data_IF_118843373606
#
_entry.id   IF_118843373606
#
_cell.length_a   1.000
_cell.length_b   1.000
_cell.length_c   1.000
_cell.angle_alpha   90.00
_cell.angle_beta   90.00
_cell.angle_gamma   90.00
#
_symmetry.space_group_name_H-M   'P 1'
#
loop_
_entity.id
_entity.type
_entity.pdbx_description
1 polymer ?
#
# COMPACT_ATOMS: atom_id res chain seq x y z
N UNK A 1 -19.92 9.10 -1.11
CA UNK A 1 -18.91 9.66 -2.83
C UNK A 1 -19.77 8.71 -3.67
N UNK A 2 -19.84 9.86 -4.38
CA UNK A 2 -20.64 9.96 -5.93
C UNK A 2 -19.88 9.30 -7.03
N UNK A 3 -19.76 7.80 -7.06
CA UNK A 3 -18.80 6.88 -8.47
C UNK A 3 -19.74 7.70 -10.07
N UNK A 4 -18.85 7.82 -10.76
CA UNK A 4 -19.00 8.69 -11.71
C UNK A 4 -19.92 7.20 -12.79
N UNK A 5 -20.91 8.27 -13.42
CA UNK A 5 -21.55 7.10 -14.62
C UNK A 5 -20.63 6.14 -15.22
N UNK A 6 -19.70 6.35 -15.85
CA UNK A 6 -18.96 5.76 -16.42
C UNK A 6 -18.35 4.22 -15.48
N UNK A 7 -18.00 4.66 -14.34
CA UNK A 7 -17.40 3.49 -13.34
C UNK A 7 -18.74 2.57 -13.24
N UNK A 8 -19.66 3.08 -13.08
CA UNK A 8 -20.85 2.08 -12.89
C UNK A 8 -21.49 1.40 -14.15
N UNK A 9 -21.16 1.82 -15.58
CA UNK A 9 -21.53 1.40 -16.80
C UNK A 9 -20.60 -0.38 -16.95
N UNK A 10 -19.19 0.25 -16.17
CA UNK A 10 -17.77 -0.44 -16.28
C UNK A 10 -18.19 -2.34 -15.15
N UNK A 11 -18.56 -1.22 -14.37
CA UNK A 11 -18.80 -2.60 -12.90
C UNK A 11 -20.12 -3.32 -13.52
N UNK A 12 -21.12 -3.14 -14.61
CA UNK A 12 -22.17 -4.06 -15.05
C UNK A 12 -21.96 -4.31 -16.17
N UNK A 13 -21.07 -3.81 -16.95
CA UNK A 13 -20.54 -4.63 -17.98
C UNK A 13 -19.41 -6.05 -17.49
N UNK A 14 -18.65 -5.82 -16.23
CA UNK A 14 -17.73 -6.69 -15.99
C UNK A 14 -18.36 -8.02 -14.95
N UNK A 15 -19.79 -7.16 -14.48
CA UNK A 15 -20.77 -8.08 -13.77
C UNK A 15 -21.11 -9.28 -14.80
N UNK A 16 -21.77 -8.63 -15.99
CA UNK A 16 -22.36 -9.23 -17.17
C UNK A 16 -21.57 -10.64 -17.45
N UNK A 17 -19.90 -10.35 -17.58
CA UNK A 17 -18.83 -10.68 -18.54
C UNK A 17 -18.31 -11.88 -17.68
N UNK A 18 -18.75 -11.75 -16.14
CA UNK A 18 -18.32 -12.70 -15.61
C UNK A 18 -19.34 -13.53 -14.87
N UNK A 19 -20.23 -13.47 -15.41
CA UNK A 19 -21.55 -14.05 -14.45
C UNK A 19 -22.25 -13.82 -12.89
N UNK A 20 -21.58 -12.53 -12.62
CA UNK A 20 -21.64 -12.32 -11.17
C UNK A 20 -22.90 -10.86 -10.83
N UNK A 21 -23.38 -10.79 -9.59
CA UNK A 21 -24.12 -9.33 -9.44
C UNK A 21 -23.00 -8.68 -9.43
N UNK A 22 -23.72 -7.20 -9.73
CA UNK A 22 -23.28 -6.31 -9.33
C UNK A 22 -22.32 -5.70 -8.54
N UNK A 23 -22.78 -6.81 -7.29
CA UNK A 23 -22.28 -6.24 -5.86
C UNK A 23 -21.20 -7.08 -5.92
N UNK A 24 -21.34 -8.23 -6.03
CA UNK A 24 -20.10 -9.39 -6.07
C UNK A 24 -19.24 -8.54 -6.96
N UNK A 25 -19.56 -8.81 -8.55
CA UNK A 25 -18.52 -7.39 -9.40
C UNK A 25 -17.44 -6.47 -8.45
N UNK A 26 -18.04 -5.92 -7.63
CA UNK A 26 -17.43 -4.48 -6.88
C UNK A 26 -16.52 -5.27 -5.76
N UNK A 27 -17.06 -5.55 -5.28
CA UNK A 27 -16.31 -6.42 -4.10
C UNK A 27 -15.29 -7.60 -4.79
N UNK A 28 -15.29 -8.22 -6.02
CA UNK A 28 -13.74 -8.68 -6.37
C UNK A 28 -12.82 -7.62 -6.86
N UNK A 29 -13.49 -6.77 -7.65
CA UNK A 29 -12.47 -5.35 -7.90
C UNK A 29 -11.86 -4.73 -6.98
N UNK A 30 -12.66 -4.74 -5.55
CA UNK A 30 -11.87 -3.89 -4.77
C UNK A 30 -10.60 -5.03 -4.26
N UNK A 31 -11.29 -6.12 -4.11
CA UNK A 31 -10.61 -7.20 -3.70
C UNK A 31 -8.68 -7.35 -4.59
N UNK A 32 -9.45 -7.52 -5.73
CA UNK A 32 -7.79 -7.24 -6.90
C UNK A 32 -7.45 -6.69 -6.43
N UNK A 33 -7.86 -5.24 -6.32
CA UNK A 33 -7.41 -3.64 -6.38
C UNK A 33 -6.53 -3.91 -5.30
N UNK A 34 -6.74 -4.14 -3.91
CA UNK A 34 -5.98 -4.09 -2.62
C UNK A 34 -4.85 -5.84 -2.54
N UNK A 35 -5.19 -6.64 -3.26
CA UNK A 35 -4.15 -7.73 -3.46
C UNK A 35 -3.18 -7.04 -4.47
N UNK A 36 -3.37 -6.13 -5.23
CA UNK A 36 -2.20 -5.37 -6.01
C UNK A 36 -1.37 -4.32 -5.03
N UNK A 37 -2.16 -3.78 -4.35
CA UNK A 37 -1.51 -3.02 -3.69
C UNK A 37 -0.75 -3.58 -2.81
N UNK A 38 -0.84 -4.34 -2.23
CA UNK A 38 -0.25 -5.36 -0.67
C UNK A 38 1.22 -6.10 -1.60
N UNK A 39 0.41 -6.84 -2.88
CA UNK A 39 1.65 -7.28 -3.34
C UNK A 39 3.12 -6.24 -4.01
N UNK A 40 2.33 -5.01 -4.48
CA UNK A 40 3.33 -4.34 -4.83
C UNK A 40 4.33 -3.52 -3.29
N UNK A 41 3.49 -3.23 -2.42
CA UNK A 41 4.09 -3.05 -0.89
C UNK A 41 4.98 -3.98 -0.54
N UNK A 42 5.05 -5.43 -0.65
CA UNK A 42 5.15 -6.17 -0.30
C UNK A 42 6.69 -6.30 -1.13
N UNK A 43 6.82 -6.18 -2.48
CA UNK A 43 7.90 -6.01 -3.64
C UNK A 43 8.84 -4.63 -3.21
N UNK A 44 8.08 -3.72 -2.52
CA UNK A 44 9.28 -2.42 -2.13
C UNK A 44 9.55 -2.70 -0.91
N UNK A 45 9.03 -3.21 0.01
CA UNK A 45 9.39 -3.72 1.27
C UNK A 45 10.56 -4.46 1.32
N UNK A 46 10.76 -5.74 0.38
CA UNK A 46 12.04 -6.56 0.05
C UNK A 46 13.12 -5.61 -0.48
N UNK A 47 12.71 -4.65 -1.93
CA UNK A 47 13.96 -3.92 -2.81
C UNK A 47 14.32 -3.02 -1.31
N UNK A 48 14.07 -2.26 -0.36
CA UNK A 48 14.39 -1.48 0.82
C UNK A 48 15.42 -2.40 1.50
N UNK A 49 14.81 -3.61 1.99
CA UNK A 49 15.41 -4.48 2.94
C UNK A 49 16.98 -4.58 2.12
N UNK A 50 16.84 -5.09 1.01
CA UNK A 50 18.10 -5.82 0.19
C UNK A 50 18.75 -4.48 0.32
N UNK A 51 18.39 -3.09 -0.06
CA UNK A 51 19.26 -1.89 -0.35
C UNK A 51 19.69 -1.41 0.94
N UNK A 52 19.10 -1.76 2.19
CA UNK A 52 19.53 -1.15 3.90
C UNK A 52 21.21 -1.42 4.02
N UNK A 53 21.74 -2.36 4.16
CA UNK A 53 23.00 -2.58 4.52
C UNK A 53 24.17 -2.22 3.28
N UNK A 54 23.83 -1.93 2.13
CA UNK A 54 24.77 -1.63 0.91
C UNK A 54 24.58 0.51 1.48
N UNK A 55 23.98 0.88 1.99
CA UNK A 55 23.78 2.12 2.31
C UNK A 55 24.79 2.80 3.38
N UNK A 56 25.41 4.11 2.81
CA UNK A 56 26.54 4.94 3.49
C UNK A 56 25.73 5.95 4.79
N UNK A 57 26.36 5.84 5.76
CA UNK A 57 26.43 6.76 6.91
C UNK A 57 25.36 8.28 6.24
N UNK A 58 25.61 8.72 5.35
CA UNK A 58 25.08 10.06 5.18
C UNK A 58 23.46 9.55 4.48
N UNK A 59 23.54 8.52 3.73
CA UNK A 59 22.38 8.02 3.19
C UNK A 59 21.14 7.51 3.90
N UNK A 60 21.80 6.75 4.92
CA UNK A 60 20.94 6.22 6.26
C UNK A 60 20.47 7.80 7.31
N UNK A 61 21.43 8.76 7.48
CA UNK A 61 21.00 9.68 7.58
C UNK A 61 19.48 10.78 7.07
N UNK A 62 19.69 10.30 5.98
CA UNK A 62 18.81 11.19 5.33
C UNK A 62 17.63 10.41 5.05
N UNK A 63 17.39 9.40 4.74
CA UNK A 63 16.28 8.10 5.33
C UNK A 63 15.41 8.33 6.20
N UNK A 64 16.34 8.56 7.01
CA UNK A 64 15.83 8.73 8.55
C UNK A 64 15.54 9.68 9.09
N UNK A 65 15.85 11.21 8.11
CA UNK A 65 14.90 12.48 8.44
C UNK A 65 13.60 12.87 7.21
N UNK A 66 14.07 11.45 6.84
CA UNK A 66 12.66 11.71 6.05
C UNK A 66 11.48 10.75 6.76
N UNK A 67 11.56 9.80 7.05
CA UNK A 67 10.74 9.01 7.82
C UNK A 67 10.84 10.17 9.03
N UNK A 68 11.48 10.54 9.86
CA UNK A 68 11.00 11.58 10.90
C UNK A 68 10.27 13.05 10.26
N UNK A 69 10.29 13.31 8.86
CA UNK A 69 9.51 13.86 8.68
C UNK A 69 8.06 13.49 8.25
N UNK A 70 7.80 12.32 7.39
CA UNK A 70 6.32 11.97 7.48
C UNK A 70 6.05 11.49 8.56
N UNK A 71 6.57 10.85 9.92
CA UNK A 71 6.28 9.87 10.91
C UNK A 71 7.46 10.82 12.32
N UNK A 72 6.71 11.71 12.92
CA UNK A 72 7.68 12.70 13.73
C UNK A 72 7.88 12.06 15.07
N UNK A 73 7.10 10.82 15.30
CA UNK A 73 7.17 10.41 16.93
C UNK A 73 7.20 8.47 16.53
N UNK A 74 8.02 8.20 15.55
CA UNK A 74 7.86 6.67 14.89
C UNK A 74 9.66 6.14 15.26
N UNK A 75 10.00 6.71 15.81
CA UNK A 75 11.42 6.05 16.35
C UNK A 75 11.62 6.14 17.76
N UNK A 76 10.97 7.53 18.44
CA UNK A 76 10.77 7.73 19.82
C UNK A 76 9.71 6.19 20.45
N UNK A 77 8.95 5.93 19.57
CA UNK A 77 7.92 4.85 20.08
C UNK A 77 8.46 3.77 19.74
N UNK A 78 9.26 3.47 18.60
CA UNK A 78 10.41 2.14 18.48
C UNK A 78 11.17 1.97 19.90
N UNK A 79 11.75 2.98 20.18
CA UNK A 79 12.72 3.08 21.55
C UNK A 79 12.16 2.96 22.77
N UNK A 80 10.91 3.19 23.09
CA UNK A 80 10.43 3.01 23.83
C UNK A 80 9.60 1.90 24.22
N UNK A 81 9.21 1.00 22.97
CA UNK A 81 9.01 -0.60 22.90
C UNK A 81 10.27 -1.27 22.87
N UNK A 82 11.34 -1.07 22.34
CA UNK A 82 12.36 -2.21 22.65
C UNK A 82 12.58 -1.85 24.44
N UNK A 83 12.41 -1.27 25.43
CA UNK A 83 12.76 -0.97 26.80
C UNK A 83 11.93 -1.36 27.82
N UNK A 84 10.93 -2.39 26.89
CA UNK A 84 10.04 -3.39 27.84
C UNK A 84 10.48 -5.02 27.20
#
# INVERSE_FOLDING_TARGET
MKVSKEHQEWIKQYAKSHNLTEEAALNKLIGDVRETQESERVSLQQQIIERLPNLNLEQMREIRQRVEQFYPTLFHVLSEAIKK
#
